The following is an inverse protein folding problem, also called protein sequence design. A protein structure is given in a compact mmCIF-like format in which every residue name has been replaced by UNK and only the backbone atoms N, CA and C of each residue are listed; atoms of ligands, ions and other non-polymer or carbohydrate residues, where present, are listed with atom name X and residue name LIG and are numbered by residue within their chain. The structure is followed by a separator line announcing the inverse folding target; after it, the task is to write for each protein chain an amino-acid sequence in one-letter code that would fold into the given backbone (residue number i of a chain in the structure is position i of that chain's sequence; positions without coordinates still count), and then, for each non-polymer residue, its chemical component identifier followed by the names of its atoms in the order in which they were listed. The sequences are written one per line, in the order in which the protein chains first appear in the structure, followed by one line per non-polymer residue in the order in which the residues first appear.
data_IF_089592568665
#
_entry.id   IF_089592568665
#
_cell.length_a   1.000
_cell.length_b   1.000
_cell.length_c   1.000
_cell.angle_alpha   90.00
_cell.angle_beta   90.00
_cell.angle_gamma   90.00
#
_symmetry.space_group_name_H-M   'P 1'
#
loop_
_entity.id
_entity.type
_entity.pdbx_description
1 polymer ?
#
# COMPACT_ATOMS: atom_id res chain seq x y z
N UNK A 1 13.15 -3.59 -39.90
CA UNK A 1 13.75 -4.43 -38.79
C UNK A 1 12.84 -5.61 -37.96
N UNK A 2 12.55 -6.69 -39.13
CA UNK A 2 11.89 -7.35 -38.68
C UNK A 2 12.02 -8.31 -37.78
N UNK A 3 11.43 -8.63 -36.61
CA UNK A 3 12.01 -9.57 -35.56
C UNK A 3 10.77 -10.85 -35.69
N UNK A 4 11.75 -11.45 -35.66
CA UNK A 4 11.47 -13.52 -36.37
C UNK A 4 10.66 -14.09 -35.03
N UNK A 5 9.57 -14.49 -35.74
CA UNK A 5 8.81 -15.95 -34.92
C UNK A 5 9.09 -17.00 -35.64
N UNK A 6 9.29 -18.13 -35.07
CA UNK A 6 9.14 -19.55 -35.44
C UNK A 6 10.19 -20.73 -34.16
N UNK A 7 9.61 -21.09 -33.93
CA UNK A 7 10.13 -22.63 -33.35
C UNK A 7 8.98 -23.50 -33.61
N UNK A 8 9.13 -24.30 -34.31
CA UNK A 8 8.55 -25.86 -34.37
C UNK A 8 8.42 -26.63 -33.33
N UNK A 9 7.75 -27.29 -32.35
CA UNK A 9 7.50 -28.18 -31.37
C UNK A 9 7.05 -29.31 -32.26
N UNK A 10 7.09 -30.45 -31.81
CA UNK A 10 6.75 -31.48 -32.56
C UNK A 10 5.52 -31.92 -31.44
N UNK A 11 4.66 -32.27 -31.81
CA UNK A 11 3.13 -32.83 -30.78
C UNK A 11 3.61 -34.22 -30.41
N UNK A 12 4.08 -34.27 -29.19
CA UNK A 12 3.91 -35.91 -28.75
C UNK A 12 2.21 -36.24 -28.20
N UNK A 13 1.26 -36.57 -28.07
CA UNK A 13 0.06 -36.39 -27.54
C UNK A 13 0.28 -37.47 -26.48
N UNK A 14 0.59 -36.99 -25.27
CA UNK A 14 0.60 -37.63 -24.20
C UNK A 14 -0.90 -37.09 -23.68
N UNK A 15 -1.73 -38.19 -23.21
CA UNK A 15 -3.04 -37.95 -22.88
C UNK A 15 -2.72 -38.55 -21.19
N UNK A 16 -2.38 -37.55 -20.45
CA UNK A 16 -2.51 -36.87 -19.36
C UNK A 16 -3.88 -36.88 -18.65
N UNK A 17 -4.72 -37.44 -18.18
CA UNK A 17 -5.88 -37.30 -17.30
C UNK A 17 -5.82 -36.52 -16.39
N UNK A 18 -5.32 -35.26 -16.73
CA UNK A 18 -6.05 -34.19 -15.65
C UNK A 18 -7.37 -34.44 -14.69
N UNK A 19 -7.22 -35.07 -13.85
CA UNK A 19 -7.76 -34.98 -12.47
C UNK A 19 -8.39 -33.58 -11.93
N UNK A 20 -9.02 -32.81 -12.33
CA UNK A 20 -9.50 -31.23 -12.01
C UNK A 20 -9.64 -31.33 -10.69
N UNK A 21 -8.69 -31.62 -9.40
CA UNK A 21 -9.04 -31.28 -8.27
C UNK A 21 -9.10 -29.94 -7.89
N UNK A 22 -10.11 -29.39 -8.09
CA UNK A 22 -10.35 -28.62 -7.17
C UNK A 22 -10.07 -28.14 -6.27
N UNK A 23 -8.93 -27.42 -6.32
CA UNK A 23 -8.37 -27.04 -4.67
C UNK A 23 -9.36 -25.68 -4.35
N UNK A 24 -10.49 -25.75 -3.39
CA UNK A 24 -10.79 -24.69 -2.30
C UNK A 24 -9.75 -24.24 -1.87
N UNK A 25 -8.97 -23.28 -2.15
CA UNK A 25 -7.75 -22.47 -1.56
C UNK A 25 -8.36 -21.53 -0.80
N UNK A 26 -8.69 -21.98 0.86
CA UNK A 26 -9.60 -21.25 1.23
C UNK A 26 -8.04 -19.76 2.13
N UNK A 27 -9.02 -19.02 1.43
CA UNK A 27 -7.44 -17.65 1.59
C UNK A 27 -7.93 -17.36 3.68
N UNK A 28 -6.74 -18.05 3.92
CA UNK A 28 -5.79 -18.19 4.87
C UNK A 28 -6.19 -16.29 5.43
N UNK A 29 -6.69 -15.76 6.22
CA UNK A 29 -6.57 -14.47 6.73
C UNK A 29 -5.57 -13.96 7.45
N UNK A 30 -5.49 -12.85 6.55
CA UNK A 30 -3.48 -11.96 6.43
C UNK A 30 -3.76 -12.15 8.22
N UNK A 31 -2.67 -12.41 8.84
CA UNK A 31 -2.20 -12.03 10.10
C UNK A 31 -1.19 -11.39 10.44
N UNK A 32 -1.67 -10.26 11.17
CA UNK A 32 -0.87 -8.72 11.53
C UNK A 32 -0.51 -8.77 13.21
N UNK A 33 0.84 -8.28 13.44
CA UNK A 33 1.56 -8.35 14.95
C UNK A 33 0.59 -7.31 15.63
N UNK A 34 0.05 -7.42 16.72
CA UNK A 34 -0.67 -6.74 17.60
C UNK A 34 0.15 -6.33 18.66
N UNK A 35 0.85 -4.83 18.63
CA UNK A 35 1.95 -4.15 19.44
C UNK A 35 0.77 -4.39 20.35
N UNK A 36 1.40 -4.22 21.88
CA UNK A 36 1.21 -3.75 23.40
C UNK A 36 1.45 -2.74 23.57
N UNK A 37 1.06 -2.17 24.51
CA UNK A 37 1.19 -0.96 25.24
C UNK A 37 1.06 -1.23 26.77
N UNK A 38 2.18 -1.06 27.63
CA UNK A 38 1.95 -1.56 29.00
C UNK A 38 1.43 -0.44 29.83
N UNK A 39 1.01 0.70 29.42
CA UNK A 39 0.08 2.04 30.10
C UNK A 39 -0.97 2.49 29.58
N UNK A 40 -0.62 2.09 27.99
CA UNK A 40 -1.87 1.91 27.59
C UNK A 40 -2.18 3.70 26.94
N UNK A 41 -3.47 4.03 26.66
CA UNK A 41 -3.58 5.58 26.74
C UNK A 41 -4.09 6.44 28.41
N UNK A 42 -3.41 5.71 29.29
CA UNK A 42 -3.65 5.62 30.44
C UNK A 42 -3.66 7.24 31.01
N UNK A 43 -3.31 8.10 30.06
CA UNK A 43 -2.57 9.92 30.25
C UNK A 43 -3.69 10.53 28.80
N UNK A 44 -4.38 9.88 28.79
CA UNK A 44 -5.12 10.77 27.41
C UNK A 44 -4.30 10.63 26.08
N UNK A 45 -3.81 9.69 25.81
CA UNK A 45 -2.83 9.70 24.65
C UNK A 45 -2.78 8.54 23.59
N UNK A 46 -3.57 8.74 22.80
CA UNK A 46 -4.20 7.69 22.15
C UNK A 46 -5.49 8.71 21.08
N UNK A 47 -5.63 7.57 19.67
CA UNK A 47 -6.43 8.20 18.43
C UNK A 47 -7.70 8.05 19.06
N UNK A 48 -8.88 9.29 19.01
CA UNK A 48 -9.95 9.82 19.05
C UNK A 48 -11.00 9.53 17.52
N UNK A 49 -10.19 10.26 16.72
CA UNK A 49 -10.93 9.87 15.40
C UNK A 49 -9.68 9.67 14.57
N UNK A 50 -9.93 9.20 13.08
CA UNK A 50 -9.22 9.51 11.74
C UNK A 50 -9.85 9.70 10.56
N UNK A 51 -9.69 10.66 10.04
CA UNK A 51 -10.38 10.95 8.40
C UNK A 51 -9.20 11.17 7.21
N UNK A 52 -9.76 10.19 5.99
CA UNK A 52 -8.65 11.00 4.90
C UNK A 52 -9.45 10.46 3.69
N UNK A 53 -9.41 11.46 2.85
CA UNK A 53 -10.00 11.96 1.85
C UNK A 53 -11.65 12.43 2.31
N UNK A 54 -11.65 13.03 2.97
CA UNK A 54 -13.12 13.44 3.26
C UNK A 54 -13.77 12.19 4.62
N UNK A 55 -13.42 10.94 4.29
CA UNK A 55 -14.19 9.65 4.62
C UNK A 55 -13.70 9.70 6.33
N UNK A 56 -14.47 9.93 7.33
CA UNK A 56 -14.72 9.21 8.33
C UNK A 56 -14.41 7.78 8.47
N UNK A 57 -13.28 7.41 9.46
CA UNK A 57 -12.80 6.06 9.32
C UNK A 57 -13.15 4.96 10.93
N UNK A 58 -12.73 6.00 12.00
CA UNK A 58 -12.99 6.66 13.66
C UNK A 58 -13.33 7.68 13.78
N UNK A 59 -14.78 7.66 15.27
CA UNK A 59 -14.90 8.43 15.34
C UNK A 59 -15.51 8.19 16.70
N UNK A 60 -15.01 8.89 17.98
CA UNK A 60 -14.95 8.62 19.42
C UNK A 60 -14.53 7.42 19.80
N UNK A 61 -13.59 6.56 19.32
CA UNK A 61 -12.95 5.44 18.97
C UNK A 61 -12.85 4.99 20.94
N UNK A 62 -12.41 6.57 21.58
CA UNK A 62 -11.62 6.27 22.66
C UNK A 62 -10.41 5.08 22.76
N UNK A 63 -10.17 5.07 24.36
CA UNK A 63 -8.73 4.07 24.22
C UNK A 63 -9.15 2.92 24.12
N UNK A 64 -9.00 2.03 22.86
CA UNK A 64 -9.39 0.69 22.60
C UNK A 64 -8.57 -0.38 23.72
N UNK A 65 -9.67 -1.37 24.06
CA UNK A 65 -9.10 -2.42 25.03
C UNK A 65 -7.49 -3.18 24.78
N UNK A 66 -6.91 -2.91 25.47
CA UNK A 66 -5.09 -3.27 24.81
C UNK A 66 -4.47 -2.39 23.97
N UNK A 67 -4.91 -1.37 24.12
CA UNK A 67 -4.22 0.44 23.22
C UNK A 67 -4.57 -0.71 21.75
N UNK A 68 -5.15 -1.34 21.34
CA UNK A 68 -5.29 -1.86 19.84
C UNK A 68 -6.71 -2.07 19.36
N UNK A 69 -6.81 -1.23 18.24
CA UNK A 69 -8.25 -1.64 17.55
C UNK A 69 -8.08 -1.84 15.99
N UNK A 70 -8.82 -2.82 15.38
CA UNK A 70 -9.11 -3.43 13.84
C UNK A 70 -10.13 -2.14 13.04
N UNK A 71 -10.54 -1.24 12.86
CA UNK A 71 -11.79 -1.07 12.29
C UNK A 71 -11.52 -1.93 10.69
N UNK A 72 -12.69 -2.59 10.74
CA UNK A 72 -12.86 -3.30 9.58
C UNK A 72 -14.09 -3.34 8.41
N UNK A 73 -15.05 -2.51 9.03
CA UNK A 73 -16.64 -2.55 8.18
C UNK A 73 -16.33 -0.91 7.75
N UNK A 74 -15.29 0.53 8.58
CA UNK A 74 -15.23 1.53 7.43
C UNK A 74 -13.92 1.20 6.11
N UNK A 75 -14.56 1.94 5.01
CA UNK A 75 -12.84 2.08 4.30
C UNK A 75 -13.30 3.35 3.61
N UNK A 76 -11.85 4.06 2.95
CA UNK A 76 -11.53 4.99 2.07
C UNK A 76 -11.42 4.64 0.73
N UNK A 77 -12.13 4.94 -0.34
CA UNK A 77 -11.43 4.77 -1.62
C UNK A 77 -10.58 5.78 -1.95
N UNK A 78 -9.42 5.39 -2.17
CA UNK A 78 -8.00 6.27 -2.93
C UNK A 78 -7.71 5.54 -4.05
N UNK A 79 -6.96 6.08 -5.00
CA UNK A 79 -5.90 5.78 -6.02
C UNK A 79 -4.72 5.39 -5.95
N UNK A 80 -3.92 4.61 -6.02
CA UNK A 80 -2.76 4.64 -6.15
C UNK A 80 -1.91 5.96 -7.08
N UNK A 81 -1.00 6.01 -6.29
CA UNK A 81 0.10 7.05 -6.65
C UNK A 81 -0.44 8.84 -6.43
N UNK A 82 -1.57 8.80 -5.64
CA UNK A 82 -2.37 10.16 -5.52
C UNK A 82 -2.09 10.32 -3.61
N UNK A 83 -2.01 11.68 -3.24
CA UNK A 83 -2.21 12.34 -2.24
C UNK A 83 -3.10 12.66 -1.58
N UNK A 84 -3.71 12.60 -0.51
CA UNK A 84 -4.90 12.54 -0.26
C UNK A 84 -4.75 13.37 1.52
N UNK A 85 -4.98 14.15 1.96
CA UNK A 85 -5.08 15.00 3.48
C UNK A 85 -5.58 13.76 4.30
N UNK A 86 -5.37 14.08 5.23
CA UNK A 86 -5.57 13.10 6.33
C UNK A 86 -5.76 13.90 7.78
N UNK A 87 -6.63 13.78 8.80
CA UNK A 87 -6.77 14.25 9.94
C UNK A 87 -6.94 13.28 10.98
N UNK A 88 -6.22 13.51 12.15
CA UNK A 88 -6.17 12.83 13.42
C UNK A 88 -6.45 13.83 14.45
N UNK A 89 -7.93 13.61 15.23
CA UNK A 89 -7.69 13.92 16.76
C UNK A 89 -7.55 12.79 17.96
N UNK A 90 -6.67 13.53 18.74
CA UNK A 90 -6.16 12.52 19.89
C UNK A 90 -7.29 12.26 21.28
N UNK A 91 -7.19 11.53 22.02
CA UNK A 91 -8.08 11.54 22.97
C UNK A 91 -8.03 12.72 23.86
N UNK A 92 -9.25 13.04 24.38
CA UNK A 92 -9.37 14.63 25.03
C UNK A 92 -8.65 15.78 24.82
N UNK A 93 -7.96 15.59 23.20
CA UNK A 93 -6.89 17.07 23.33
C UNK A 93 -5.90 17.47 24.34
N UNK A 94 -5.77 16.12 24.93
CA UNK A 94 -4.38 16.70 26.46
C UNK A 94 -3.37 16.99 25.93
N UNK A 95 -2.52 15.63 25.51
CA UNK A 95 -1.44 15.72 24.76
C UNK A 95 -0.62 15.93 23.50
N UNK A 96 0.42 16.26 23.08
CA UNK A 96 0.94 16.19 22.00
C UNK A 96 1.13 14.76 21.50
N UNK A 97 1.02 14.17 20.59
CA UNK A 97 2.10 12.78 20.33
C UNK A 97 2.49 12.57 19.40
N UNK A 98 3.38 11.77 19.05
CA UNK A 98 3.88 11.23 18.01
C UNK A 98 3.20 10.59 17.25
N UNK A 99 3.18 10.38 15.70
CA UNK A 99 2.58 9.88 14.85
C UNK A 99 3.35 8.58 13.89
N UNK A 100 3.16 7.70 13.25
CA UNK A 100 3.18 6.85 12.42
C UNK A 100 2.27 6.46 11.76
N UNK A 101 2.48 6.35 10.22
CA UNK A 101 1.56 5.24 9.58
C UNK A 101 1.74 4.98 8.42
N UNK A 102 1.54 3.36 8.33
CA UNK A 102 1.99 2.25 7.86
C UNK A 102 1.10 1.78 6.36
N UNK A 103 1.33 1.50 5.22
CA UNK A 103 0.46 0.93 4.39
C UNK A 103 0.83 -0.70 4.13
N UNK A 104 0.09 -1.99 4.46
CA UNK A 104 1.06 -2.97 3.89
C UNK A 104 0.17 -3.11 2.28
N UNK A 105 1.72 -2.42 1.60
CA UNK A 105 1.23 -2.43 -0.30
C UNK A 105 1.00 -3.81 -0.66
N UNK A 106 2.32 -4.58 -0.09
CA UNK A 106 2.84 -5.60 -0.56
C UNK A 106 1.80 -7.24 -0.42
N UNK A 107 0.43 -6.71 1.23
CA UNK A 107 0.34 -7.51 1.25
C UNK A 107 0.19 -9.23 1.75
N UNK A 108 1.89 -8.70 2.32
CA UNK A 108 2.33 -10.17 3.27
C UNK A 108 1.92 -10.21 4.88
N UNK A 109 1.59 -8.94 5.31
CA UNK A 109 1.08 -9.04 6.65
C UNK A 109 1.63 -8.20 7.59
N UNK A 110 3.06 -8.12 7.05
CA UNK A 110 4.32 -7.23 7.94
C UNK A 110 3.95 -6.19 7.51
N UNK A 111 4.24 -4.71 7.98
CA UNK A 111 4.68 -3.72 7.81
C UNK A 111 6.25 -3.03 7.86
N UNK A 112 6.64 -3.20 6.45
CA UNK A 112 8.21 -2.89 6.65
C UNK A 112 8.70 -1.65 6.46
N UNK A 113 9.68 -1.19 6.75
CA UNK A 113 10.24 0.10 6.43
C UNK A 113 10.18 0.72 5.02
N UNK A 114 9.84 0.26 4.35
CA UNK A 114 9.39 0.52 2.84
C UNK A 114 7.79 1.21 2.76
N UNK A 115 7.44 1.02 3.62
CA UNK A 115 5.86 0.56 3.82
C UNK A 115 5.19 1.82 4.87
N UNK A 116 6.31 2.40 5.41
CA UNK A 116 6.15 3.99 6.31
C UNK A 116 5.94 4.83 5.67
N UNK A 117 4.55 5.66 5.62
CA UNK A 117 4.24 6.77 4.68
C UNK A 117 3.82 7.99 5.43
N UNK A 118 3.88 8.23 6.76
CA UNK A 118 3.92 9.04 7.12
C UNK A 118 4.93 8.91 8.79
N UNK A 119 5.59 9.54 8.85
CA UNK A 119 6.31 9.83 10.50
C UNK A 119 6.87 11.26 11.06
N UNK A 120 6.13 11.47 12.18
CA UNK A 120 6.47 12.75 13.19
C UNK A 120 7.91 13.02 13.67
N UNK A 121 8.76 13.75 13.38
CA UNK A 121 9.73 14.06 13.97
C UNK A 121 9.91 14.84 15.65
N UNK A 122 8.81 15.13 15.91
CA UNK A 122 8.49 16.32 16.84
C UNK A 122 6.79 15.72 17.49
N UNK A 123 6.66 15.95 18.45
CA UNK A 123 5.20 15.55 18.66
C UNK A 123 3.99 16.51 18.13
N UNK A 124 3.29 16.55 17.81
CA UNK A 124 2.20 17.13 17.51
C UNK A 124 0.74 17.56 18.16
N UNK A 125 0.25 18.46 18.17
CA UNK A 125 -0.81 18.82 18.79
C UNK A 125 -2.29 18.31 17.73
N UNK A 126 -3.26 18.22 18.50
CA UNK A 126 -4.72 18.16 17.69
C UNK A 126 -5.10 19.16 17.18
N UNK A 127 -5.54 19.64 15.57
CA UNK A 127 -6.51 18.42 15.23
C UNK A 127 -4.94 18.42 14.43
N UNK A 128 -3.99 16.54 14.74
CA UNK A 128 -3.18 16.67 13.49
C UNK A 128 -3.49 16.53 11.89
N UNK A 129 -3.22 17.29 10.99
CA UNK A 129 -3.82 17.47 9.41
C UNK A 129 -2.08 17.35 8.75
N UNK A 130 -1.96 16.22 7.91
CA UNK A 130 -1.26 15.92 7.09
C UNK A 130 -1.80 15.45 5.76
N UNK A 131 -0.85 15.21 5.18
CA UNK A 131 -0.74 14.70 3.64
C UNK A 131 -0.10 13.43 3.48
N UNK A 132 -1.10 12.16 2.78
CA UNK A 132 -0.73 10.87 2.75
C UNK A 132 -0.33 10.57 1.29
N UNK A 133 0.60 9.81 0.79
CA UNK A 133 0.83 9.79 -0.47
C UNK A 133 0.44 7.67 -0.93
N UNK A 134 -0.44 7.62 -1.26
CA UNK A 134 -0.23 6.45 -1.77
C UNK A 134 -0.01 5.39 -2.40
N UNK A 135 0.77 4.01 -1.93
CA UNK A 135 1.54 4.08 -2.74
C UNK A 135 1.66 3.21 -4.12
N UNK A 136 2.20 3.19 -5.56
CA UNK A 136 1.43 3.14 -6.82
C UNK A 136 0.99 0.84 -7.05
N UNK A 137 2.00 0.70 -5.90
CA UNK A 137 1.65 -0.97 -5.93
C UNK A 137 0.54 -1.24 -5.01
N UNK A 138 -0.13 -0.58 -4.26
CA UNK A 138 -0.90 -0.61 -2.88
C UNK A 138 -2.73 -1.11 -3.74
N UNK A 139 -2.46 -1.79 -4.79
CA UNK A 139 -3.65 -1.76 -5.88
C UNK A 139 -4.44 -2.98 -5.01
N UNK A 140 -5.99 -2.41 -4.85
CA UNK A 140 -7.09 -3.29 -3.92
C UNK A 140 -7.23 -2.88 -2.54
N UNK A 141 -7.44 -3.92 -1.83
CA UNK A 141 -7.82 -3.54 -0.66
C UNK A 141 -6.49 -3.90 0.18
N UNK A 142 -6.19 -3.14 0.66
CA UNK A 142 -4.97 -3.20 1.56
C UNK A 142 -5.42 -2.07 3.21
N UNK A 143 -4.51 -2.47 4.10
CA UNK A 143 -4.14 -2.45 5.51
C UNK A 143 -3.35 -1.47 5.44
N UNK A 144 -3.88 -0.37 6.44
CA UNK A 144 -3.19 0.88 7.04
C UNK A 144 -3.39 1.12 8.46
N UNK A 145 -2.31 1.18 9.38
CA UNK A 145 -2.02 0.91 10.53
C UNK A 145 -0.93 2.68 10.83
N UNK A 146 -2.03 3.32 11.81
CA UNK A 146 -2.03 3.85 12.64
C UNK A 146 -1.28 4.27 14.01
N UNK A 147 0.14 4.41 14.36
CA UNK A 147 0.41 4.38 15.92
C UNK A 147 0.51 5.79 16.35
N UNK A 148 0.31 5.75 17.76
CA UNK A 148 0.55 7.10 18.14
C UNK A 148 1.12 6.54 19.28
N UNK A 149 2.02 7.77 20.07
CA UNK A 149 2.65 7.20 21.16
C UNK A 149 2.93 8.61 21.61
N UNK A 150 3.43 8.58 23.27
CA UNK A 150 3.60 9.62 24.19
C UNK A 150 4.89 9.45 23.89
N UNK A 151 5.42 10.85 24.10
CA UNK A 151 6.77 10.99 24.41
C UNK A 151 8.46 10.92 23.90
N UNK A 152 8.00 10.10 22.59
CA UNK A 152 8.57 9.63 21.70
C UNK A 152 8.09 8.82 20.32
N UNK A 153 9.00 8.61 18.86
CA UNK A 153 8.59 8.39 18.04
C UNK A 153 8.12 6.96 18.09
N UNK A 154 6.76 6.36 17.56
CA UNK A 154 6.79 4.98 16.96
C UNK A 154 7.42 4.62 15.60
N UNK A 155 8.42 3.99 16.29
CA UNK A 155 9.31 3.67 14.74
C UNK A 155 9.28 1.88 14.34
N UNK A 156 8.66 1.34 15.28
CA UNK A 156 8.92 -0.08 14.83
C UNK A 156 6.87 -0.34 14.78
N UNK A 157 6.26 -1.00 13.61
CA UNK A 157 4.48 -1.19 13.61
C UNK A 157 4.75 -2.51 14.96
N UNK A 158 5.48 -3.00 15.27
CA UNK A 158 4.87 -4.31 16.11
C UNK A 158 5.69 -4.07 17.72
N UNK A 159 6.39 -3.65 17.43
CA UNK A 159 6.99 -3.20 18.85
C UNK A 159 6.03 -2.48 20.28
N UNK A 160 6.46 -3.33 21.05
CA UNK A 160 5.78 -2.71 22.44
C UNK A 160 6.61 -1.51 22.95
N UNK A 161 5.45 -0.41 23.68
CA UNK A 161 5.50 0.64 23.67
C UNK A 161 4.77 1.07 25.41
N UNK A 162 5.41 2.37 25.66
CA UNK A 162 4.50 2.36 27.35
C UNK A 162 2.82 2.97 27.29
N UNK A 163 3.10 4.07 25.97
CA UNK A 163 1.96 4.94 26.11
C UNK A 163 1.75 5.21 24.46
N UNK A 164 0.22 5.08 24.54
CA UNK A 164 -0.16 5.22 23.11
C UNK A 164 -1.10 4.48 22.42
N UNK A 165 -1.35 4.08 21.50
CA UNK A 165 -2.53 3.16 20.46
C UNK A 165 -2.06 3.09 19.48
N UNK A 166 -2.17 1.87 19.17
CA UNK A 166 -2.44 1.16 17.73
C UNK A 166 -4.00 1.72 16.79
N UNK A 167 -4.35 2.23 15.83
CA UNK A 167 -5.29 1.93 15.06
C UNK A 167 -4.91 0.95 13.47
N UNK A 168 -5.55 0.29 12.99
CA UNK A 168 -5.12 -0.35 11.77
C UNK A 168 -6.98 0.21 11.12
N UNK A 169 -6.79 0.28 9.82
CA UNK A 169 -7.96 0.38 8.82
C UNK A 169 -7.82 -0.30 7.48
N UNK A 170 -8.85 -0.25 6.93
CA UNK A 170 -9.00 -0.45 5.27
C UNK A 170 -9.26 0.25 4.69
N UNK A 171 -8.06 0.29 3.30
CA UNK A 171 -8.10 1.41 1.90
C UNK A 171 -8.36 0.44 0.95
N UNK A 172 -9.60 1.04 0.43
CA UNK A 172 -9.74 0.74 -1.28
C UNK A 172 -9.13 1.12 -1.92
N UNK A 173 -7.86 0.92 -3.31
CA UNK A 173 -7.12 1.52 -3.79
C UNK A 173 -7.27 1.12 -4.91
N UNK A 174 -7.99 2.54 -5.58
CA UNK A 174 -8.45 1.89 -7.19
C UNK A 174 -6.88 2.31 -8.08
N UNK A 175 -6.98 1.59 -9.14
CA UNK A 175 -6.15 1.90 -10.36
C UNK A 175 -5.79 3.72 -10.71
N UNK A 176 -4.95 4.09 -10.75
CA UNK A 176 -4.86 5.42 -10.99
C UNK A 176 -5.48 5.59 -12.22
N UNK A 177 -5.94 6.68 -13.11
CA UNK A 177 -6.62 6.94 -14.50
C UNK A 177 -5.37 6.76 -15.30
N UNK A 178 -4.42 7.86 -14.84
CA UNK A 178 -2.98 8.09 -15.92
C UNK A 178 -2.20 7.99 -15.66
N UNK A 179 -1.04 7.47 -15.65
CA UNK A 179 0.02 7.57 -14.86
C UNK A 179 1.11 7.87 -16.31
N UNK A 180 2.14 8.43 -15.53
CA UNK A 180 3.84 9.33 -15.94
C UNK A 180 5.07 8.53 -15.34
N UNK A 181 5.83 7.66 -16.32
CA UNK A 181 6.95 6.63 -15.18
C UNK A 181 8.14 7.40 -15.64
N UNK A 182 8.16 8.24 -14.89
CA UNK A 182 9.62 9.09 -14.76
C UNK A 182 11.20 8.65 -14.37
N UNK A 183 10.93 8.26 -13.33
CA UNK A 183 12.24 7.11 -12.55
C UNK A 183 12.30 6.15 -13.03
N UNK A 184 13.82 5.79 -12.84
CA UNK A 184 14.34 4.78 -13.34
C UNK A 184 13.80 3.04 -12.58
N UNK A 185 13.56 2.08 -12.98
CA UNK A 185 13.00 0.95 -12.57
C UNK A 185 14.03 -0.29 -12.47
N UNK A 186 14.05 -0.53 -11.21
CA UNK A 186 15.11 -1.75 -11.03
C UNK A 186 14.15 -3.09 -10.53
N UNK A 187 14.87 -4.12 -10.12
CA UNK A 187 13.91 -5.66 -10.04
C UNK A 187 12.83 -5.82 -11.16
N UNK A 188 12.10 -6.70 -10.37
CA UNK A 188 10.32 -7.32 -10.97
C UNK A 188 9.51 -5.82 -10.11
N UNK A 189 8.97 -5.30 -11.42
CA UNK A 189 7.99 -4.23 -10.98
C UNK A 189 6.55 -4.37 -12.20
N UNK A 190 5.09 -4.26 -11.75
CA UNK A 190 4.27 -4.19 -12.54
C UNK A 190 3.41 -2.95 -12.11
N UNK A 191 3.22 -1.95 -13.18
CA UNK A 191 2.48 -1.04 -13.10
C UNK A 191 1.72 -0.76 -13.96
N UNK A 192 0.29 -0.38 -12.92
CA UNK A 192 -0.82 -0.28 -13.60
C UNK A 192 -1.60 1.22 -13.80
N UNK A 193 -2.34 1.39 -14.98
CA UNK A 193 -3.13 2.63 -14.87
C UNK A 193 -4.61 1.83 -15.59
N UNK A 194 -5.72 2.56 -15.31
CA UNK A 194 -7.33 2.18 -15.88
C UNK A 194 -7.13 3.03 -17.21
N UNK A 195 -6.85 4.04 -17.93
CA UNK A 195 -6.51 4.43 -19.20
C UNK A 195 -5.08 4.61 -19.47
N UNK A 196 -4.02 5.37 -19.10
CA UNK A 196 -2.93 5.54 -20.30
C UNK A 196 -1.73 5.31 -19.47
N UNK A 197 -0.78 4.82 -19.70
CA UNK A 197 0.32 5.05 -19.23
C UNK A 197 1.62 5.90 -20.28
N UNK A 198 2.33 6.51 -19.87
CA UNK A 198 3.36 7.18 -20.53
C UNK A 198 4.89 6.92 -19.81
N UNK A 199 5.35 6.23 -20.05
CA UNK A 199 7.33 5.97 -19.76
C UNK A 199 8.10 6.70 -20.36
N UNK A 200 9.23 7.42 -19.64
CA UNK A 200 10.48 8.28 -20.15
C UNK A 200 11.52 7.94 -19.38
N UNK A 201 11.32 6.82 -18.52
CA UNK A 201 12.70 6.40 -17.92
C UNK A 201 13.53 5.16 -18.03
N UNK A 202 14.71 5.22 -17.46
CA UNK A 202 15.54 4.20 -17.97
C UNK A 202 14.66 2.83 -16.97
N UNK A 203 15.98 1.48 -17.18
CA UNK A 203 15.29 0.45 -16.70
C UNK A 203 17.32 0.30 -16.07
N UNK A 204 17.08 0.25 -14.72
CA UNK A 204 18.65 0.00 -14.57
C UNK A 204 18.52 -1.37 -13.89
N UNK A 205 19.51 -2.17 -14.59
CA UNK A 205 20.38 -3.36 -13.60
C UNK A 205 19.02 -4.46 -13.85
N UNK A 206 18.72 -5.33 -14.64
CA UNK A 206 18.33 -6.73 -15.23
C UNK A 206 16.78 -6.48 -14.20
N UNK A 207 16.18 -5.63 -15.16
CA UNK A 207 14.94 -5.60 -14.87
C UNK A 207 13.80 -6.12 -15.64
N UNK A 208 12.90 -6.81 -14.83
CA UNK A 208 11.63 -6.91 -15.43
C UNK A 208 10.79 -6.41 -15.16
N UNK A 209 10.07 -5.30 -15.83
CA UNK A 209 8.71 -4.45 -16.10
C UNK A 209 7.97 -4.74 -16.55
N UNK A 210 6.20 -4.83 -16.19
CA UNK A 210 5.39 -5.18 -16.96
C UNK A 210 4.27 -3.62 -16.84
N UNK A 211 4.21 -3.32 -17.29
CA UNK A 211 3.39 -2.30 -17.93
C UNK A 211 1.48 -2.59 -18.53
N UNK A 212 0.52 -2.30 -17.88
CA UNK A 212 -0.81 -2.63 -17.77
C UNK A 212 -1.29 -1.51 -18.07
N UNK A 213 -2.06 -1.16 -18.91
CA UNK A 213 -3.20 0.24 -19.17
C UNK A 213 -4.40 -0.55 -19.60
N UNK A 214 -5.27 0.38 -20.01
CA UNK A 214 -6.97 0.19 -20.25
C UNK A 214 -6.76 0.40 -21.42
N UNK A 215 -5.90 1.46 -22.30
CA UNK A 215 -6.11 1.94 -23.53
C UNK A 215 -5.08 2.39 -24.18
N UNK A 216 -3.63 3.04 -23.44
CA UNK A 216 -2.27 2.83 -24.29
C UNK A 216 -1.34 2.80 -23.36
N UNK A 217 -0.09 2.63 -23.85
CA UNK A 217 1.51 2.75 -23.39
C UNK A 217 2.14 3.33 -24.30
N UNK A 218 2.72 4.61 -23.90
CA UNK A 218 3.25 5.51 -25.20
C UNK A 218 4.64 5.07 -24.29
N UNK A 219 5.38 5.09 -25.18
CA UNK A 219 7.20 4.87 -24.60
C UNK A 219 7.63 6.28 -25.49
N UNK A 220 8.37 6.90 -24.55
CA UNK A 220 8.57 8.56 -25.28
C UNK A 220 10.33 8.47 -25.67
N UNK A 221 10.74 9.08 -26.11
CA UNK A 221 12.12 9.13 -26.77
C UNK A 221 12.79 9.56 -25.46
N UNK A 222 14.12 8.52 -24.95
CA UNK A 222 14.94 8.45 -23.88
C UNK A 222 14.22 7.67 -22.99
N UNK A 223 13.37 6.55 -22.98
CA UNK A 223 13.32 5.23 -22.87
C UNK A 223 14.73 4.33 -22.90
N UNK A 224 16.06 4.08 -21.86
CA UNK A 224 16.82 3.12 -22.01
C UNK A 224 16.60 1.71 -21.26
N UNK A 225 16.88 0.75 -22.04
CA UNK A 225 16.69 -0.53 -21.38
C UNK A 225 18.43 -1.08 -21.14
N UNK A 226 18.45 -1.50 -20.20
CA UNK A 226 20.08 -2.33 -19.72
C UNK A 226 19.95 -3.92 -20.57
N UNK A 227 21.10 -3.97 -21.10
CA UNK A 227 21.52 -5.72 -21.68
C UNK A 227 20.69 -6.69 -20.73
N UNK A 228 20.08 -7.27 -21.18
CA UNK A 228 19.03 -8.29 -20.44
C UNK A 228 17.75 -7.79 -19.97
N UNK A 229 17.55 -6.64 -20.13
CA UNK A 229 15.86 -5.93 -19.34
C UNK A 229 15.39 -6.96 -20.36
N UNK A 230 13.64 -7.06 -19.33
CA UNK A 230 12.77 -7.41 -20.44
C UNK A 230 11.54 -6.60 -19.85
N UNK A 231 10.75 -5.98 -21.16
CA UNK A 231 9.23 -5.29 -21.05
C UNK A 231 8.20 -5.98 -21.96
N UNK A 232 7.18 -5.49 -20.60
CA UNK A 232 5.64 -6.31 -21.61
C UNK A 232 4.98 -5.16 -21.32
N UNK A 233 4.25 -4.76 -22.09
CA UNK A 233 2.88 -3.59 -22.39
C UNK A 233 1.61 -5.06 -22.47
N UNK A 234 0.86 -4.10 -22.24
CA UNK A 234 -0.63 -4.86 -22.04
C UNK A 234 -1.52 -4.13 -21.84
N UNK A 235 -2.23 -3.71 -23.40
CA UNK A 235 -3.60 -3.46 -23.22
C UNK A 235 -4.80 -3.89 -22.60
N UNK A 236 -5.11 -4.18 -21.50
CA UNK A 236 -5.89 -5.15 -21.02
C UNK A 236 -6.33 -5.35 -19.28
N UNK A 237 -5.38 -3.72 -19.16
CA UNK A 237 -5.49 -3.89 -17.57
C UNK A 237 -5.77 -2.87 -16.59
N UNK A 238 -6.57 -3.34 -15.37
CA UNK A 238 -7.35 -2.28 -14.84
C UNK A 238 -9.06 -2.99 -15.35
N UNK A 239 -9.89 -3.93 -14.56
CA UNK A 239 -10.98 -3.33 -14.51
C UNK A 239 -11.95 -2.16 -14.14
N UNK A 240 -12.69 -1.61 -15.21
CA UNK A 240 -13.18 -0.39 -15.07
C UNK A 240 -14.40 -0.49 -13.90
#
# INVERSE_FOLDING_TARGET
MFIRMQSNIIKVLFTVSIFSLCFKQKSVAQSYCVPTYTEGCGVDDGISSFTINGTVLSTGSGCSTGSFQFYSLNSASVSAGQTYSFSINFINAVNDEYVSIWIDVDKDGVFSASELVTQTTSPVAEPYSGNITIPVNAIGTVRMRIRVRFEDIADDPCAAYTWGETEDYLLNVACPVSQTITQAQNGTTTVYASNAITASNAINSGANVTYSAGASITIQPGFLADSGSVFVGKIAGCPN
#
